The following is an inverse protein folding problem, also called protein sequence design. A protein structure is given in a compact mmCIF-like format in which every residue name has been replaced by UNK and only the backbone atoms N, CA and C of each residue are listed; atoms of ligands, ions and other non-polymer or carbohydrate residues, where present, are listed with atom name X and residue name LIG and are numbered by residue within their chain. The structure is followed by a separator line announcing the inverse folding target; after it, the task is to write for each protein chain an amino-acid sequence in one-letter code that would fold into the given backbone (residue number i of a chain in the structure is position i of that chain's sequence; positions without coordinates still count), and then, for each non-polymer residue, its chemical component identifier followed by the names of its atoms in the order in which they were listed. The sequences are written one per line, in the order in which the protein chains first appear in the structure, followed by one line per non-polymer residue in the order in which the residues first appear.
data_IF_037097218370
#
_entry.id   IF_037097218370
#
_cell.length_a   1.000
_cell.length_b   1.000
_cell.length_c   1.000
_cell.angle_alpha   90.00
_cell.angle_beta   90.00
_cell.angle_gamma   90.00
#
_symmetry.space_group_name_H-M   'P 1'
#
loop_
_entity.id
_entity.type
_entity.pdbx_description
1 polymer ?
#
# COMPACT_ATOMS: atom_id res chain seq x y z
N UNK A 1 -6.36 -13.41 -7.08
CA UNK A 1 -6.52 -11.47 -6.78
C UNK A 1 -7.99 -11.93 -5.58
N UNK A 2 -7.47 -11.56 -4.69
CA UNK A 2 -8.55 -11.95 -3.26
C UNK A 2 -8.73 -9.76 -2.79
N UNK A 3 -10.11 -9.31 -2.98
CA UNK A 3 -10.19 -7.95 -2.18
C UNK A 3 -10.42 -8.18 -0.92
N UNK A 4 -10.08 -7.53 -0.13
CA UNK A 4 -10.62 -7.31 1.74
C UNK A 4 -9.97 -5.49 2.00
N UNK A 5 -10.90 -5.52 3.01
CA UNK A 5 -10.55 -4.26 3.92
C UNK A 5 -8.87 -4.88 4.72
N UNK A 6 -8.14 -4.21 4.48
CA UNK A 6 -6.84 -4.11 4.94
C UNK A 6 -6.77 -4.91 6.58
N UNK A 7 -6.00 -5.27 6.98
CA UNK A 7 -5.99 -5.89 8.35
C UNK A 7 -4.33 -5.36 8.73
N UNK A 8 -3.81 -4.99 9.85
CA UNK A 8 -2.25 -5.18 10.45
C UNK A 8 -1.75 -6.06 9.92
N UNK A 9 -1.76 -7.38 9.68
CA UNK A 9 -0.96 -8.19 8.80
C UNK A 9 -1.00 -7.31 7.33
N UNK A 10 -1.49 -7.47 6.98
CA UNK A 10 -1.54 -6.56 5.77
C UNK A 10 -0.38 -5.34 5.36
N UNK A 11 -0.66 -4.60 6.49
CA UNK A 11 0.45 -3.17 7.07
C UNK A 11 2.00 -3.16 6.03
N UNK A 12 2.36 -4.12 6.95
CA UNK A 12 4.35 -4.72 6.18
C UNK A 12 4.24 -4.87 4.47
N UNK A 13 3.00 -5.42 4.05
CA UNK A 13 3.29 -5.63 2.33
C UNK A 13 2.66 -4.21 2.02
N UNK A 14 1.47 -3.84 2.21
CA UNK A 14 1.19 -2.45 1.65
C UNK A 14 2.15 -1.49 2.32
N UNK A 15 2.50 -0.94 3.03
CA UNK A 15 3.75 -0.10 2.99
C UNK A 15 5.32 -0.37 1.81
N UNK A 16 5.42 -1.85 2.20
CA UNK A 16 6.35 -2.13 0.72
C UNK A 16 6.07 -1.67 -0.92
N UNK A 17 4.77 -2.03 -1.06
CA UNK A 17 4.58 -1.85 -2.15
C UNK A 17 4.13 -0.18 -1.96
N UNK A 18 3.57 0.37 -1.17
CA UNK A 18 3.56 2.11 -1.22
C UNK A 18 5.18 2.49 -1.47
N UNK A 19 6.28 2.44 -0.78
CA UNK A 19 7.19 2.69 -0.67
C UNK A 19 7.51 2.35 -2.22
N UNK A 20 7.97 1.18 -2.90
CA UNK A 20 8.33 0.96 -3.60
C UNK A 20 8.18 1.82 -5.23
N UNK A 21 6.55 2.51 -5.02
CA UNK A 21 5.64 3.35 -6.04
C UNK A 21 5.96 5.08 -5.56
N UNK A 22 6.69 5.10 -4.51
CA UNK A 22 7.03 6.48 -3.80
C UNK A 22 7.50 7.05 -5.05
N UNK A 23 7.77 8.51 -5.15
CA UNK A 23 8.51 8.60 -5.70
C UNK A 23 9.96 9.15 -5.59
N UNK A 24 10.03 8.86 -4.28
CA UNK A 24 11.53 9.22 -4.33
C UNK A 24 11.97 8.20 -4.28
N UNK A 25 11.48 6.75 -4.58
CA UNK A 25 12.11 5.48 -4.99
C UNK A 25 11.95 4.32 -5.55
N UNK A 26 10.28 5.65 -6.27
CA UNK A 26 10.04 4.78 -7.84
C UNK A 26 10.88 4.90 -9.15
N UNK A 27 11.29 3.61 -9.79
CA UNK A 27 12.03 3.54 -11.12
C UNK A 27 11.67 4.23 -11.71
N UNK A 28 12.43 5.23 -12.98
CA UNK A 28 11.85 6.11 -13.96
C UNK A 28 10.93 5.05 -15.19
N UNK A 29 11.08 3.89 -15.01
CA UNK A 29 10.51 2.63 -15.99
C UNK A 29 9.14 2.72 -15.51
N UNK A 30 8.55 2.54 -14.22
CA UNK A 30 7.26 2.54 -13.65
C UNK A 30 6.63 3.62 -13.15
N UNK A 31 7.31 5.04 -13.19
CA UNK A 31 6.80 6.37 -12.80
C UNK A 31 5.56 6.77 -14.10
N UNK A 32 5.70 5.74 -15.32
CA UNK A 32 5.01 5.93 -16.20
C UNK A 32 3.24 5.30 -15.87
N UNK A 33 3.49 4.34 -15.16
CA UNK A 33 2.22 3.64 -14.70
C UNK A 33 1.74 4.19 -13.65
N UNK A 34 2.22 5.48 -12.94
CA UNK A 34 1.33 5.75 -11.61
C UNK A 34 2.54 5.98 -10.41
N UNK A 35 2.50 6.39 -9.61
CA UNK A 35 3.16 7.19 -8.15
C UNK A 35 2.59 7.38 -6.95
N UNK A 36 3.11 7.61 -6.01
CA UNK A 36 2.67 7.95 -5.09
C UNK A 36 3.22 9.25 -4.51
N UNK A 37 3.39 10.25 -4.24
CA UNK A 37 3.90 11.92 -3.62
C UNK A 37 3.86 11.50 -2.93
N UNK A 38 2.62 11.24 -1.33
CA UNK A 38 2.22 11.57 0.11
C UNK A 38 3.22 10.52 0.32
N UNK A 39 4.10 10.09 1.44
CA UNK A 39 5.03 9.53 2.17
C UNK A 39 3.86 9.35 3.29
N UNK A 40 3.39 7.71 3.12
CA UNK A 40 2.80 7.72 4.53
C UNK A 40 3.74 6.43 5.64
N UNK A 41 3.82 6.97 6.72
CA UNK A 41 4.40 5.92 7.64
C UNK A 41 3.65 4.67 8.35
N UNK A 42 4.35 3.88 8.60
CA UNK A 42 3.83 2.16 9.37
C UNK A 42 2.40 2.91 10.26
N UNK A 43 2.86 3.59 11.08
CA UNK A 43 1.93 4.20 11.91
C UNK A 43 0.84 4.56 11.24
N UNK A 44 0.79 5.88 10.62
CA UNK A 44 -0.80 6.07 9.84
C UNK A 44 -1.46 4.89 9.10
N UNK A 45 -0.24 4.36 8.02
CA UNK A 45 -1.61 3.48 7.58
C UNK A 45 -1.96 1.73 8.76
N UNK A 46 -1.15 2.34 9.80
CA UNK A 46 -1.70 1.37 10.97
C UNK A 46 -3.56 2.12 11.55
N UNK A 47 -3.32 3.34 12.03
CA UNK A 47 -4.54 3.86 11.97
C UNK A 47 -5.25 4.38 11.54
N UNK A 48 -5.10 4.25 10.26
CA UNK A 48 -6.13 4.46 8.62
C UNK A 48 -7.16 2.97 9.31
N UNK A 49 -5.85 1.96 8.96
CA UNK A 49 -6.28 0.64 9.10
C UNK A 49 -7.18 0.41 10.29
N UNK A 50 -7.14 0.21 11.68
CA UNK A 50 -7.59 0.08 12.50
C UNK A 50 -8.70 0.98 13.06
N UNK A 51 -8.92 2.65 12.63
CA UNK A 51 -9.84 2.82 13.21
C UNK A 51 -10.56 3.95 12.16
N UNK A 52 -10.02 3.95 10.78
CA UNK A 52 -11.40 4.37 9.51
C UNK A 52 -11.72 3.05 9.07
N UNK A 53 -11.15 1.86 8.87
CA UNK A 53 -11.47 0.71 8.14
C UNK A 53 -11.27 1.30 6.44
N UNK A 54 -10.52 2.67 6.27
CA UNK A 54 -11.11 3.16 5.15
C UNK A 54 -9.76 2.94 4.06
N UNK A 55 -9.19 1.49 4.16
CA UNK A 55 -7.85 0.66 3.67
C UNK A 55 -8.30 -0.72 2.92
N UNK A 56 -8.72 -0.54 1.16
CA UNK A 56 -8.73 -1.91 0.70
C UNK A 56 -7.63 -1.85 -0.27
N UNK A 57 -7.60 -3.23 -0.01
CA UNK A 57 -6.21 -3.95 -0.33
C UNK A 57 -6.27 -5.28 -1.26
N UNK A 58 -6.00 -5.36 -2.83
CA UNK A 58 -5.62 -6.24 -3.73
C UNK A 58 -5.04 -7.39 -3.61
N UNK A 59 -4.62 -8.25 -3.07
CA UNK A 59 -3.97 -9.42 -2.60
C UNK A 59 -3.89 -10.37 -4.03
N UNK A 60 -2.20 -10.82 -4.08
CA UNK A 60 -2.87 -12.64 -4.54
C UNK A 60 -1.28 -13.56 -3.76
N UNK A 61 -2.15 -14.05 -3.17
CA UNK A 61 -1.40 -14.96 -2.16
C UNK A 61 -1.19 -14.35 -0.92
N UNK A 62 0.24 -14.14 -0.72
CA UNK A 62 0.90 -13.50 0.81
C UNK A 62 1.26 -11.97 0.13
N UNK A 63 1.23 -11.93 -1.10
CA UNK A 63 1.30 -10.24 -1.72
C UNK A 63 0.67 -9.44 -2.12
N UNK A 64 0.53 -7.75 -1.68
CA UNK A 64 -0.56 -6.90 -2.25
C UNK A 64 -0.35 -6.28 -3.13
N UNK A 65 -0.91 -6.07 -4.19
CA UNK A 65 -0.73 -5.49 -5.89
C UNK A 65 -1.03 -4.29 -5.96
N UNK A 66 -2.32 -4.05 -5.22
CA UNK A 66 -3.21 -2.04 -4.97
C UNK A 66 -3.52 -2.31 -3.52
N UNK A 67 -3.80 -1.02 -3.16
CA UNK A 67 -4.73 -0.57 -2.34
C UNK A 67 -5.45 0.61 -2.42
N UNK A 68 -6.52 1.06 -1.87
CA UNK A 68 -7.01 2.48 -2.70
C UNK A 68 -7.77 2.82 -1.02
#
# INVERSE_FOLDING_TARGET
MEYKVATIENIDATLKLHTKYQIDSIKEEDKKDGFVTTAFTKEELTQLTEQEQGLFIAKEGEEVLAYV
#
